data_IF_577112465517
#
_entry.id   IF_577112465517
#
_cell.length_a   1.000
_cell.length_b   1.000
_cell.length_c   1.000
_cell.angle_alpha   90.00
_cell.angle_beta   90.00
_cell.angle_gamma   90.00
#
_symmetry.space_group_name_H-M   'P 1'
#
loop_
_entity.id
_entity.type
_entity.pdbx_description
1 polymer ?
#
# COMPACT_ATOMS: atom_id res chain seq x y z
N UNK A 1 6.73 4.10 -13.54
CA UNK A 1 6.73 4.33 -12.02
C UNK A 1 5.85 3.66 -11.52
N UNK A 2 5.95 2.70 -10.24
CA UNK A 2 4.82 1.96 -9.53
C UNK A 2 5.20 2.89 -8.13
N UNK A 3 4.50 3.18 -7.61
CA UNK A 3 4.37 3.85 -6.19
C UNK A 3 3.96 2.78 -5.24
N UNK A 4 3.05 2.22 -5.69
CA UNK A 4 2.04 1.51 -4.36
C UNK A 4 1.34 0.63 -4.90
N UNK A 5 1.49 -0.44 -3.92
CA UNK A 5 0.62 -1.70 -4.30
C UNK A 5 -0.35 -2.16 -3.22
N UNK A 6 -1.42 -2.20 -3.22
CA UNK A 6 -1.98 -2.66 -2.53
C UNK A 6 -2.79 -3.81 -2.34
N UNK A 7 -3.08 -4.58 -0.96
CA UNK A 7 -3.05 -6.01 -1.45
C UNK A 7 -3.56 -6.49 -0.07
N UNK A 8 -4.91 -7.02 -0.13
CA UNK A 8 -6.07 -7.94 0.56
C UNK A 8 -5.42 -9.21 1.12
N UNK A 9 -5.84 -9.34 2.58
CA UNK A 9 -5.34 -10.38 2.61
C UNK A 9 -6.02 -11.22 2.26
N UNK A 10 -7.70 -11.80 2.46
CA UNK A 10 -8.57 -11.69 1.87
C UNK A 10 -9.76 -11.57 0.82
N UNK A 11 -10.70 -12.42 0.16
CA UNK A 11 -11.67 -11.86 -1.22
C UNK A 11 -12.27 -10.62 -0.62
N UNK A 12 -12.54 -10.64 0.97
CA UNK A 12 -13.99 -9.95 1.54
C UNK A 12 -13.03 -8.58 1.94
N UNK A 13 -11.68 -8.65 1.64
CA UNK A 13 -11.48 -7.13 1.61
C UNK A 13 -11.21 -6.80 0.51
N UNK A 14 -11.49 -7.44 -0.43
CA UNK A 14 -10.87 -6.61 -2.14
C UNK A 14 -11.82 -5.15 -2.63
N UNK A 15 -12.70 -4.88 -1.88
CA UNK A 15 -14.13 -3.73 -2.00
C UNK A 15 -12.95 -2.65 -1.37
N UNK A 16 -12.85 -2.89 0.18
CA UNK A 16 -11.83 -1.73 0.73
C UNK A 16 -10.48 -1.40 -0.04
N UNK A 17 -9.73 -2.79 -0.41
CA UNK A 17 -8.50 -2.52 -1.25
C UNK A 17 -8.43 -1.97 -2.29
N UNK A 18 -9.59 -1.53 -3.47
CA UNK A 18 -9.92 -0.51 -4.40
C UNK A 18 -10.30 0.52 -3.73
N UNK A 19 -11.04 0.90 -2.61
CA UNK A 19 -11.25 1.94 -2.05
C UNK A 19 -9.89 3.12 -1.79
N UNK A 20 -9.17 2.63 -0.74
CA UNK A 20 -7.84 2.82 -0.47
C UNK A 20 -7.12 3.27 -1.99
N UNK A 21 -7.18 2.40 -3.09
CA UNK A 21 -6.38 2.43 -4.27
C UNK A 21 -6.65 3.87 -4.74
N UNK A 22 -8.10 3.65 -4.67
CA UNK A 22 -8.99 5.28 -5.31
C UNK A 22 -8.44 5.99 -4.84
N UNK A 23 -8.57 5.72 -3.46
CA UNK A 23 -8.61 7.37 -2.86
C UNK A 23 -6.69 7.64 -2.75
N UNK A 24 -5.50 6.95 -3.00
CA UNK A 24 -4.50 7.61 -2.82
C UNK A 24 -4.55 7.74 -4.84
N UNK A 25 -4.76 7.15 -5.92
CA UNK A 25 -5.22 7.60 -6.93
C UNK A 25 -5.60 8.90 -7.48
N UNK A 26 -6.48 9.52 -6.56
CA UNK A 26 -7.22 10.85 -6.29
C UNK A 26 -6.24 12.01 -5.73
N UNK A 27 -5.43 11.74 -4.79
CA UNK A 27 -4.37 11.88 -4.33
C UNK A 27 -3.07 12.27 -5.30
N UNK A 28 -2.89 11.62 -6.41
CA UNK A 28 -1.83 11.50 -7.44
C UNK A 28 -1.24 10.73 -7.51
N UNK A 29 -1.16 9.64 -6.73
CA UNK A 29 -0.13 8.65 -7.39
C UNK A 29 -0.56 7.25 -7.55
N UNK A 30 0.61 6.50 -8.17
CA UNK A 30 -0.07 5.67 -9.19
C UNK A 30 0.45 4.26 -8.48
N UNK A 31 -1.09 3.86 -8.12
CA UNK A 31 -1.64 2.92 -7.45
C UNK A 31 -2.17 1.81 -8.29
N UNK A 32 -1.63 0.45 -7.72
CA UNK A 32 -2.29 -0.81 -8.32
C UNK A 32 -2.50 -1.66 -7.31
N UNK A 33 -3.64 -2.32 -7.40
CA UNK A 33 -4.08 -3.40 -6.10
C UNK A 33 -4.07 -4.83 -7.23
N UNK A 34 -4.33 -5.75 -6.38
CA UNK A 34 -3.34 -7.23 -6.44
C UNK A 34 -4.79 -7.97 -5.58
N UNK A 35 -5.92 -8.46 -5.98
CA UNK A 35 -7.13 -9.04 -5.55
C UNK A 35 -7.23 -10.32 -6.44
N UNK A 36 -5.79 -10.92 -6.94
CA UNK A 36 -6.07 -12.45 -7.72
C UNK A 36 -5.98 -13.63 -6.32
N UNK A 37 -7.40 -14.32 -6.52
CA UNK A 37 -7.58 -14.94 -5.45
C UNK A 37 -6.93 -16.13 -5.04
N UNK A 38 -6.40 -16.37 -6.44
CA UNK A 38 -5.10 -17.46 -6.69
C UNK A 38 -4.17 -17.49 -6.52
N UNK A 39 -3.27 -16.38 -5.39
CA UNK A 39 -2.56 -16.01 -4.76
C UNK A 39 -2.92 -15.82 -3.31
N UNK A 40 -1.47 -16.88 -2.98
CA UNK A 40 -1.59 -16.01 -1.22
C UNK A 40 -0.45 -14.80 -1.29
N UNK A 41 -1.18 -14.47 0.29
CA UNK A 41 -1.09 -12.82 0.55
C UNK A 41 0.54 -12.90 0.56
N UNK A 42 1.65 -13.77 0.71
CA UNK A 42 2.83 -13.66 0.61
C UNK A 42 3.81 -13.64 -0.38
N UNK A 43 2.67 -14.26 -1.33
CA UNK A 43 3.49 -14.55 -2.74
C UNK A 43 2.55 -12.98 -3.57
N UNK A 44 1.47 -12.27 -3.28
CA UNK A 44 1.49 -11.36 -3.81
C UNK A 44 2.03 -9.57 -3.14
N UNK A 45 2.95 -10.25 -1.88
CA UNK A 45 3.46 -9.37 -1.49
C UNK A 45 5.16 -9.44 -2.29
N UNK A 46 5.55 -10.52 -2.09
CA UNK A 46 6.64 -10.76 -3.05
C UNK A 46 6.79 -10.05 -4.72
N UNK A 47 5.34 -10.54 -4.93
CA UNK A 47 5.35 -10.12 -6.61
C UNK A 47 5.46 -8.07 -6.67
N UNK A 48 4.69 -7.75 -5.47
CA UNK A 48 4.98 -6.15 -5.29
C UNK A 48 6.59 -6.00 -5.15
N UNK A 49 7.69 -6.24 -4.47
CA UNK A 49 8.93 -6.67 -4.63
C UNK A 49 9.54 -6.73 -5.36
N UNK A 50 9.22 -7.79 -6.31
CA UNK A 50 9.75 -7.85 -7.59
C UNK A 50 9.48 -6.90 -8.53
N UNK A 51 8.49 -6.41 -8.77
CA UNK A 51 7.79 -5.79 -9.47
C UNK A 51 8.44 -3.77 -9.45
N UNK A 52 8.95 -3.82 -8.23
CA UNK A 52 9.92 -2.32 -7.53
C UNK A 52 8.79 -1.94 -7.20
N UNK A 53 7.54 -2.04 -6.65
CA UNK A 53 6.44 -1.20 -5.66
C UNK A 53 7.62 -0.50 -4.46
N UNK A 54 7.36 1.03 -4.56
CA UNK A 54 8.09 1.68 -3.02
C UNK A 54 7.32 0.82 -1.97
N UNK A 55 6.37 1.16 -1.76
CA UNK A 55 5.48 0.54 -0.94
C UNK A 55 4.61 -0.34 -1.00
N UNK A 56 4.01 -1.42 -0.26
CA UNK A 56 2.82 -2.34 0.04
C UNK A 56 1.95 -1.86 0.96
N UNK A 57 0.85 -1.89 0.36
CA UNK A 57 0.03 -1.49 1.84
C UNK A 57 -1.21 -3.10 1.68
N UNK A 58 -1.27 -3.45 2.90
CA UNK A 58 -1.53 -4.68 3.43
C UNK A 58 -3.10 -4.47 4.02
N UNK A 59 -4.18 -5.17 3.58
CA UNK A 59 -5.57 -5.19 4.02
C UNK A 59 -6.03 -5.92 4.48
N UNK A 60 -6.14 -6.09 5.82
CA UNK A 60 -7.23 -6.99 6.41
C UNK A 60 -8.39 -6.47 6.93
N UNK A 61 -9.35 -7.40 7.84
CA UNK A 61 -10.59 -6.98 8.30
C UNK A 61 -10.25 -6.23 9.46
N UNK A 62 -9.12 -6.11 10.22
CA UNK A 62 -8.56 -5.02 11.28
C UNK A 62 -8.48 -3.35 10.51
N UNK A 63 -7.83 -3.71 9.56
CA UNK A 63 -7.92 -2.20 8.61
C UNK A 63 -9.07 -2.03 8.07
N UNK A 64 -10.00 -2.56 7.67
CA UNK A 64 -11.00 -2.43 7.26
C UNK A 64 -11.60 -1.39 8.33
N UNK A 65 -11.96 -1.92 9.45
CA UNK A 65 -12.41 -1.62 10.78
C UNK A 65 -12.30 -0.64 11.45
N UNK A 66 -10.99 -0.53 11.21
CA UNK A 66 -10.09 0.88 11.31
C UNK A 66 -10.02 2.03 10.40
N UNK A 67 -10.57 1.55 9.24
CA UNK A 67 -10.15 2.54 8.12
C UNK A 67 -8.64 2.56 7.97
N UNK A 68 -7.78 1.98 8.33
CA UNK A 68 -5.91 1.88 8.24
C UNK A 68 -6.07 1.11 6.89
N UNK A 69 -4.17 1.19 6.84
CA UNK A 69 -3.64 -0.01 6.37
C UNK A 69 -2.25 0.16 7.26
N UNK A 70 -2.15 -1.27 6.51
CA UNK A 70 -0.42 -1.77 7.16
C UNK A 70 0.56 -1.89 5.88
N UNK A 71 1.42 -0.61 6.12
CA UNK A 71 2.72 -0.15 5.21
C UNK A 71 3.68 -1.10 5.51
N UNK A 72 3.95 -1.37 4.41
CA UNK A 72 5.40 -2.26 4.27
C UNK A 72 6.55 -1.54 2.92
N UNK A 73 7.80 -1.44 3.13
CA UNK A 73 8.60 -1.69 1.84
C UNK A 73 8.97 -2.20 1.00
N UNK A 74 9.72 -1.93 -0.19
CA UNK A 74 9.93 -2.93 -0.77
C UNK A 74 10.93 -3.59 -0.37
N UNK A 75 11.94 -3.01 0.42
CA UNK A 75 12.73 -4.03 1.04
C UNK A 75 12.55 -4.85 2.67
N UNK A 76 10.54 -4.89 2.40
CA UNK A 76 10.39 -5.72 3.20
C UNK A 76 10.40 -5.73 4.86
N UNK A 77 10.49 -3.86 5.25
CA UNK A 77 10.44 -3.24 6.40
C UNK A 77 8.92 -3.33 6.70
N UNK A 78 8.56 -3.33 7.81
CA UNK A 78 6.99 -3.18 8.21
C UNK A 78 7.12 -1.80 9.15
N UNK A 79 6.33 -0.99 8.56
CA UNK A 79 6.04 0.70 9.06
C UNK A 79 4.64 0.57 9.93
N UNK A 80 4.25 -0.61 9.76
CA UNK A 80 2.86 -0.63 10.94
C UNK A 80 1.43 -0.32 10.30
N UNK A 81 0.89 -0.21 11.00
CA UNK A 81 -0.79 0.35 10.68
C UNK A 81 -0.87 1.61 11.08
N UNK A 82 -1.23 2.24 9.52
CA UNK A 82 -1.88 4.48 9.62
C UNK A 82 -3.23 3.97 9.60
N UNK A 83 -3.71 5.08 9.30
CA UNK A 83 -4.79 5.46 8.76
C UNK A 83 -4.41 6.00 7.62
N UNK A 84 -5.22 5.70 6.42
CA UNK A 84 -5.05 6.54 5.39
C UNK A 84 -5.02 7.14 4.87
N UNK A 85 -5.37 8.67 5.63
CA UNK A 85 -5.29 10.02 5.38
C UNK A 85 -3.91 10.40 6.00
N UNK A 86 -3.50 9.55 6.86
CA UNK A 86 -1.70 9.98 7.15
C UNK A 86 -1.00 9.11 6.20
N UNK A 87 -1.37 8.24 5.76
CA UNK A 87 -0.53 7.81 4.36
C UNK A 87 -0.39 8.66 3.65
N UNK A 88 -1.39 8.74 3.14
CA UNK A 88 -2.02 10.26 2.01
C UNK A 88 -0.94 11.39 2.15
N UNK A 89 -1.15 11.68 3.21
CA UNK A 89 -0.75 12.88 3.68
C UNK A 89 1.17 12.82 3.70
N UNK A 90 2.02 11.50 4.29
CA UNK A 90 3.18 11.11 4.40
C UNK A 90 3.66 10.93 2.99
N UNK A 91 2.57 10.70 2.15
CA UNK A 91 3.48 10.66 0.55
C UNK A 91 3.57 11.58 -0.01
N UNK A 92 2.89 12.43 0.08
CA UNK A 92 2.63 13.70 -0.33
C UNK A 92 3.98 15.00 0.26
N UNK A 93 4.06 14.99 1.48
CA UNK A 93 5.80 15.60 1.87
C UNK A 93 6.67 14.52 1.01
N UNK A 94 6.77 13.34 1.44
CA UNK A 94 8.19 12.41 0.50
C UNK A 94 7.92 12.83 -0.79
N UNK A 95 7.03 12.74 -1.94
CA UNK A 95 6.72 13.59 -3.40
C UNK A 95 7.55 15.26 -3.56
N UNK A 96 7.34 15.76 -2.36
CA UNK A 96 7.23 17.46 -2.50
C UNK A 96 8.82 17.36 -2.37
N UNK A 97 9.53 16.83 -1.34
CA UNK A 97 10.73 16.65 -0.92
C UNK A 97 11.82 15.87 -2.05
N UNK A 98 10.99 15.07 -2.94
CA UNK A 98 11.77 14.43 -3.60
C UNK A 98 12.98 13.96 -3.04
N UNK A 99 12.52 13.12 -2.04
CA UNK A 99 13.26 12.23 -1.24
C UNK A 99 14.25 11.11 -1.68
N UNK A 100 15.14 10.94 -2.16
CA UNK A 100 15.80 9.84 -2.62
C UNK A 100 15.39 8.11 -1.95
N UNK A 101 15.71 8.32 -1.07
CA UNK A 101 15.41 7.26 0.38
C UNK A 101 13.98 7.22 0.66
N UNK A 102 12.83 7.71 0.08
CA UNK A 102 11.38 7.69 0.54
C UNK A 102 10.95 6.38 1.57
N UNK A 103 11.54 4.94 1.18
CA UNK A 103 11.24 4.21 2.28
C UNK A 103 11.62 3.98 2.96
N UNK A 104 12.80 4.51 3.71
CA UNK A 104 13.58 4.79 5.00
C UNK A 104 12.88 5.34 5.74
N UNK A 105 12.63 6.89 5.12
CA UNK A 105 12.13 8.19 5.60
C UNK A 105 11.03 8.10 6.04
N UNK A 106 9.68 6.97 5.44
CA UNK A 106 8.97 6.80 6.10
C UNK A 106 8.41 6.67 7.28
#
# INVERSE_FOLDING_TARGET
PRQVLVVPVVSACDEYAIEVKNRLHDAGFMVSVDTDPGRTLNKKIRNGQLLQNNFILVVGEKEIANGTVNVRTRDNKVHGEHLVEHVIERFRQLAESRTLEAEQEF
#
